data_IF_802310327040
#
_entry.id   IF_802310327040
#
_cell.length_a   1.000
_cell.length_b   1.000
_cell.length_c   1.000
_cell.angle_alpha   90.00
_cell.angle_beta   90.00
_cell.angle_gamma   90.00
#
_symmetry.space_group_name_H-M   'P 1'
#
loop_
_entity.id
_entity.type
_entity.pdbx_description
1 polymer ?
#
# COMPACT_ATOMS: atom_id res chain seq x y z
N UNK A 1 28.41 1.46 -61.94
CA UNK A 1 28.37 1.43 -60.39
C UNK A 1 27.70 0.67 -59.66
N UNK A 2 28.30 -0.23 -58.60
CA UNK A 2 27.35 -1.38 -57.90
C UNK A 2 26.25 -0.50 -57.03
N UNK A 3 25.45 -0.51 -56.98
CA UNK A 3 24.47 -0.42 -56.00
C UNK A 3 23.78 -1.24 -55.03
N UNK A 4 23.52 -0.61 -53.50
CA UNK A 4 22.63 -1.54 -52.72
C UNK A 4 23.87 -2.57 -52.19
N UNK A 5 23.50 -3.17 -51.79
CA UNK A 5 24.58 -4.60 -51.13
C UNK A 5 25.51 -5.35 -51.63
N UNK A 6 25.80 -4.75 -53.30
CA UNK A 6 26.75 -5.01 -54.30
C UNK A 6 28.17 -3.53 -53.86
N UNK A 7 27.27 -2.72 -53.45
CA UNK A 7 28.37 -1.30 -53.07
C UNK A 7 29.49 -1.72 -52.02
N UNK A 8 30.42 -0.84 -52.48
CA UNK A 8 31.73 -0.71 -51.59
C UNK A 8 31.47 -0.29 -50.34
N UNK A 9 32.05 -0.54 -49.51
CA UNK A 9 32.19 0.36 -48.13
C UNK A 9 33.76 1.19 -48.14
N UNK A 10 33.55 2.05 -47.34
CA UNK A 10 35.04 2.39 -46.43
C UNK A 10 35.23 1.88 -45.12
N UNK A 11 36.47 1.13 -44.46
CA UNK A 11 36.57 0.67 -43.46
C UNK A 11 37.34 1.83 -42.52
N UNK A 12 36.68 1.84 -41.17
CA UNK A 12 37.07 2.85 -40.59
C UNK A 12 38.53 2.79 -39.97
N UNK A 13 38.82 1.41 -39.58
CA UNK A 13 40.09 1.29 -39.42
C UNK A 13 41.28 1.39 -40.32
N UNK A 14 41.11 0.79 -41.52
CA UNK A 14 42.27 1.04 -42.48
C UNK A 14 42.12 2.39 -43.44
N UNK A 15 40.75 2.75 -43.90
CA UNK A 15 40.77 3.66 -44.91
C UNK A 15 40.62 3.02 -45.74
N UNK A 16 40.28 2.09 -46.22
CA UNK A 16 40.63 1.09 -47.65
C UNK A 16 38.95 0.72 -47.88
N UNK A 17 38.82 0.18 -49.34
CA UNK A 17 37.72 -0.08 -49.87
C UNK A 17 37.91 -1.29 -49.91
N UNK A 18 36.39 -1.62 -49.07
CA UNK A 18 36.27 -3.44 -49.45
C UNK A 18 34.47 -3.62 -49.75
N UNK A 19 34.32 -4.35 -49.90
CA UNK A 19 32.48 -4.85 -50.24
C UNK A 19 31.68 -4.49 -49.16
N UNK A 20 30.81 -3.97 -49.15
CA UNK A 20 30.04 -3.62 -48.21
C UNK A 20 28.92 -5.29 -47.57
N UNK A 21 29.24 -6.37 -47.97
CA UNK A 21 28.69 -7.84 -47.36
C UNK A 21 29.70 -7.70 -46.82
N UNK A 22 31.11 -7.95 -46.85
CA UNK A 22 31.92 -8.30 -46.06
C UNK A 22 32.50 -6.93 -44.87
N UNK A 23 31.94 -6.37 -44.64
CA UNK A 23 31.89 -5.17 -43.44
C UNK A 23 31.09 -5.34 -42.21
N UNK A 24 31.57 -5.35 -41.23
CA UNK A 24 30.86 -6.13 -39.82
C UNK A 24 30.95 -4.75 -38.70
N UNK A 25 29.86 -4.79 -37.84
CA UNK A 25 29.96 -3.49 -37.01
C UNK A 25 30.83 -3.99 -35.58
N UNK A 26 31.78 -3.21 -35.09
CA UNK A 26 33.04 -3.05 -34.02
C UNK A 26 31.86 -3.20 -32.74
N UNK A 27 32.40 -3.71 -31.65
CA UNK A 27 32.02 -3.14 -30.39
C UNK A 27 31.63 -1.62 -29.98
N UNK A 28 32.89 -0.68 -30.48
CA UNK A 28 33.02 0.47 -30.65
C UNK A 28 32.11 1.24 -31.55
N UNK A 29 31.54 0.59 -32.40
CA UNK A 29 30.82 1.28 -33.15
C UNK A 29 31.06 1.30 -34.67
N UNK A 30 32.98 0.80 -34.81
CA UNK A 30 33.33 1.67 -36.28
C UNK A 30 32.60 0.13 -37.46
N UNK A 31 32.52 0.32 -38.32
CA UNK A 31 32.80 -0.15 -39.57
C UNK A 31 33.75 -0.96 -40.50
N UNK A 32 34.08 -1.75 -39.93
CA UNK A 32 35.16 -2.51 -40.16
C UNK A 32 35.34 -3.69 -41.70
N UNK A 33 35.79 -4.26 -42.04
CA UNK A 33 36.13 -5.27 -42.85
C UNK A 33 36.36 -6.51 -42.26
N UNK A 34 35.77 -7.36 -42.53
CA UNK A 34 36.04 -8.76 -41.79
C UNK A 34 37.12 -9.38 -40.99
N UNK A 35 38.66 -9.05 -42.12
CA UNK A 35 39.58 -9.15 -41.70
C UNK A 35 40.55 -8.41 -40.58
N UNK A 36 39.49 -7.20 -40.59
CA UNK A 36 40.05 -6.33 -39.77
C UNK A 36 39.48 -5.98 -37.81
N UNK A 37 38.63 -7.29 -38.19
CA UNK A 37 37.63 -6.91 -36.54
C UNK A 37 38.10 -7.55 -35.71
N UNK A 38 38.12 -6.68 -34.78
CA UNK A 38 38.74 -7.05 -33.63
C UNK A 38 37.57 -7.45 -32.41
N UNK A 39 37.45 -8.48 -31.99
CA UNK A 39 36.75 -8.54 -30.35
C UNK A 39 36.89 -8.16 -29.23
N UNK A 40 35.56 -7.26 -28.80
CA UNK A 40 36.09 -6.62 -27.27
C UNK A 40 36.60 -7.46 -26.42
N UNK A 41 37.98 -6.47 -25.69
CA UNK A 41 38.41 -7.33 -24.85
C UNK A 41 37.76 -7.94 -23.17
N UNK A 42 38.34 -9.03 -23.01
CA UNK A 42 37.26 -9.26 -21.53
C UNK A 42 37.57 -7.89 -20.51
N UNK A 43 38.49 -6.89 -20.40
CA UNK A 43 38.79 -6.70 -19.87
C UNK A 43 38.09 -5.66 -19.83
N UNK A 44 37.48 -4.88 -20.57
CA UNK A 44 36.37 -3.96 -20.97
C UNK A 44 34.92 -4.09 -20.75
N UNK A 45 34.45 -5.33 -20.52
CA UNK A 45 33.44 -5.84 -19.76
C UNK A 45 33.88 -5.80 -18.32
N UNK A 46 33.19 -5.03 -17.47
CA UNK A 46 33.01 -5.25 -15.71
C UNK A 46 31.95 -6.05 -15.51
N UNK A 47 32.93 -7.15 -15.73
CA UNK A 47 31.34 -8.10 -14.76
C UNK A 47 30.71 -8.00 -13.53
N UNK A 48 29.77 -7.37 -13.48
CA UNK A 48 28.54 -7.17 -12.51
C UNK A 48 28.63 -8.29 -11.69
N UNK A 49 30.24 -8.08 -10.38
CA UNK A 49 29.75 -9.02 -9.51
C UNK A 49 28.57 -9.17 -9.23
N UNK A 50 27.96 -10.20 -8.79
CA UNK A 50 27.16 -10.65 -8.50
C UNK A 50 26.92 -9.87 -7.12
N UNK A 51 26.27 -9.64 -6.18
CA UNK A 51 26.88 -9.27 -5.23
C UNK A 51 26.63 -9.93 -4.51
N UNK A 52 27.09 -9.88 -2.98
CA UNK A 52 28.01 -10.61 -1.66
C UNK A 52 26.57 -11.79 -1.76
N UNK A 53 27.37 -12.92 -1.87
CA UNK A 53 26.40 -14.54 -1.85
C UNK A 53 25.47 -14.22 -0.68
N UNK A 54 25.63 -13.59 0.78
CA UNK A 54 25.17 -13.15 1.73
C UNK A 54 24.19 -12.05 1.78
N UNK A 55 24.11 -11.59 0.63
CA UNK A 55 23.35 -10.34 0.08
C UNK A 55 21.83 -11.16 -0.52
N UNK A 56 20.58 -10.76 0.16
CA UNK A 56 19.60 -11.03 -0.08
C UNK A 56 19.08 -10.21 -1.58
N UNK A 57 18.21 -11.08 -2.54
CA UNK A 57 18.09 -9.75 -3.65
C UNK A 57 16.50 -9.89 -3.29
N UNK A 58 16.03 -8.86 -3.71
CA UNK A 58 14.82 -8.57 -3.22
C UNK A 58 14.31 -8.86 -1.84
N UNK A 59 14.91 -8.51 -0.89
CA UNK A 59 14.86 -8.10 0.38
C UNK A 59 13.75 -7.01 1.07
N UNK A 60 12.82 -7.85 1.47
CA UNK A 60 11.32 -6.98 1.63
C UNK A 60 11.58 -7.29 3.66
N UNK A 61 11.62 -6.50 4.13
CA UNK A 61 12.22 -6.85 5.86
C UNK A 61 10.88 -6.75 6.04
N UNK A 62 10.44 -7.23 7.07
CA UNK A 62 9.06 -6.73 7.81
C UNK A 62 9.13 -5.15 8.48
N UNK A 63 8.18 -4.87 7.80
CA UNK A 63 7.74 -3.49 8.86
C UNK A 63 8.07 -3.20 9.78
N UNK A 64 9.22 -2.39 10.51
CA UNK A 64 9.41 -2.45 12.02
C UNK A 64 8.74 -0.97 11.99
N UNK A 65 8.53 -0.14 11.36
CA UNK A 65 7.67 0.97 11.38
C UNK A 65 6.27 0.79 12.45
N UNK A 66 6.57 1.48 13.54
CA UNK A 66 5.26 1.76 14.47
C UNK A 66 4.20 2.01 13.84
N UNK A 67 3.35 1.37 14.00
CA UNK A 67 1.41 1.74 13.54
C UNK A 67 1.42 2.69 13.44
N UNK A 68 0.83 3.50 12.21
CA UNK A 68 0.17 4.53 12.21
C UNK A 68 -1.35 4.45 11.90
N UNK A 69 -2.31 5.66 12.33
CA UNK A 69 -3.19 5.83 12.05
C UNK A 69 -3.81 5.74 10.67
N UNK A 70 -4.82 4.86 10.51
CA UNK A 70 -5.17 4.46 9.19
C UNK A 70 -6.72 5.23 8.72
N UNK A 71 -6.56 5.98 7.62
CA UNK A 71 -8.15 6.77 7.58
C UNK A 71 -8.96 5.55 7.19
N UNK A 72 -10.04 5.82 7.87
CA UNK A 72 -11.42 4.65 7.69
C UNK A 72 -12.17 5.62 6.61
N UNK A 73 -13.05 4.55 5.61
CA UNK A 73 -14.44 4.73 4.91
C UNK A 73 -15.14 5.65 5.75
N UNK A 74 -15.79 6.45 4.82
CA UNK A 74 -16.95 7.09 5.10
C UNK A 74 -17.84 6.37 6.04
N UNK A 75 -18.21 6.88 7.03
CA UNK A 75 -19.60 6.42 8.16
C UNK A 75 -18.87 4.63 8.19
N UNK A 76 -17.78 4.70 8.90
CA UNK A 76 -17.10 3.31 9.34
C UNK A 76 -18.05 2.53 10.17
N UNK A 77 -18.33 3.08 11.16
CA UNK A 77 -19.63 2.72 12.28
C UNK A 77 -20.67 2.49 12.20
N UNK A 78 -21.15 1.27 12.83
CA UNK A 78 -22.27 0.93 12.56
C UNK A 78 -23.28 0.16 14.01
N UNK A 79 -23.91 0.85 14.43
CA UNK A 79 -24.74 0.54 15.89
C UNK A 79 -25.30 -0.94 15.38
N UNK A 80 -25.56 -1.97 16.06
CA UNK A 80 -26.20 -3.32 16.02
C UNK A 80 -28.05 -2.59 16.45
N UNK A 81 -27.95 -2.47 17.93
CA UNK A 81 -29.73 -3.12 18.20
C UNK A 81 -29.81 -1.06 19.08
N UNK A 82 -30.67 -1.24 19.75
CA UNK A 82 -30.94 -0.44 20.46
C UNK A 82 -30.49 -0.82 22.24
N UNK A 83 -30.06 -0.24 22.92
CA UNK A 83 -29.21 -0.38 24.32
C UNK A 83 -28.49 -1.42 23.98
N UNK A 84 -27.32 -1.13 23.03
CA UNK A 84 -26.21 -2.12 22.96
C UNK A 84 -24.88 -1.01 23.06
N UNK A 85 -24.24 -1.51 23.51
CA UNK A 85 -22.89 -0.74 23.24
C UNK A 85 -21.77 -1.30 22.19
N UNK A 86 -22.33 -2.43 21.52
CA UNK A 86 -21.52 -2.58 20.63
C UNK A 86 -21.77 -2.22 19.20
N UNK A 87 -20.80 -1.96 19.06
CA UNK A 87 -20.64 -1.26 17.02
C UNK A 87 -19.45 -1.91 16.31
N UNK A 88 -20.23 -2.18 15.16
CA UNK A 88 -19.24 -2.60 14.02
C UNK A 88 -18.30 -1.60 13.20
N UNK A 89 -17.34 -1.86 13.26
CA UNK A 89 -16.05 -0.87 12.57
C UNK A 89 -15.95 -1.48 11.32
N UNK A 90 -16.09 -0.65 10.06
CA UNK A 90 -15.48 -0.74 8.90
C UNK A 90 -13.92 -0.21 8.64
N UNK A 91 -13.18 -1.32 8.58
CA UNK A 91 -11.70 -1.11 8.07
C UNK A 91 -11.20 -2.17 7.20
N UNK A 92 -10.68 -1.28 6.23
CA UNK A 92 -10.45 -2.36 4.93
C UNK A 92 -9.18 -2.88 4.89
N UNK A 93 -8.98 -3.98 5.45
CA UNK A 93 -7.20 -5.06 5.50
C UNK A 93 -6.58 -4.88 6.95
N UNK A 94 -7.57 -4.44 7.81
CA UNK A 94 -7.11 -4.16 8.78
C UNK A 94 -5.70 -4.78 9.83
N UNK A 95 -6.17 -6.55 9.41
CA UNK A 95 -4.32 -6.71 9.91
C UNK A 95 -4.63 -6.89 11.24
N UNK A 96 -5.65 -6.69 12.31
CA UNK A 96 -5.68 -6.71 13.68
C UNK A 96 -6.50 -7.58 13.81
N UNK A 97 -5.94 -8.45 15.09
CA UNK A 97 -6.12 -9.42 16.18
C UNK A 97 -7.28 -9.13 16.78
N UNK A 98 -8.18 -9.79 17.81
CA UNK A 98 -8.64 -10.04 18.93
C UNK A 98 -7.78 -9.66 19.78
N UNK A 99 -8.73 -8.78 21.04
CA UNK A 99 -7.80 -7.95 21.86
C UNK A 99 -6.55 -7.05 21.73
N UNK A 100 -6.51 -6.86 20.33
CA UNK A 100 -6.31 -5.59 20.04
C UNK A 100 -6.48 -4.40 20.67
N UNK A 101 -5.58 -3.14 21.18
CA UNK A 101 -6.38 -1.97 20.98
C UNK A 101 -6.18 -0.49 20.20
N UNK A 102 -7.67 -0.95 20.14
CA UNK A 102 -7.86 0.30 18.59
C UNK A 102 -8.20 1.85 19.30
N UNK A 103 -7.51 3.59 18.91
CA UNK A 103 -7.98 4.61 19.12
C UNK A 103 -8.73 4.97 17.84
N UNK A 104 -9.54 5.79 18.12
CA UNK A 104 -10.25 6.42 16.99
C UNK A 104 -10.13 8.19 16.67
N UNK A 105 -9.73 8.47 15.91
CA UNK A 105 -9.28 9.93 15.81
C UNK A 105 -10.22 10.45 14.75
N UNK A 106 -9.66 11.77 15.17
CA UNK A 106 -10.21 12.48 13.75
C UNK A 106 -12.03 13.15 14.05
N UNK A 107 -12.96 13.72 13.39
CA UNK A 107 -14.21 14.46 13.77
C UNK A 107 -14.85 13.21 13.14
N UNK A 108 -15.78 12.86 14.35
CA UNK A 108 -16.92 11.71 14.27
C UNK A 108 -18.24 12.55 14.36
N UNK A 109 -18.90 12.12 13.03
CA UNK A 109 -20.20 13.10 12.86
C UNK A 109 -21.09 12.14 12.75
N UNK A 110 -22.54 12.52 12.72
CA UNK A 110 -23.48 11.82 12.41
C UNK A 110 -23.79 12.13 10.82
N UNK A 111 -24.39 11.04 10.42
CA UNK A 111 -24.91 11.55 8.51
C UNK A 111 -25.51 12.64 8.32
N UNK A 112 -26.10 13.29 9.21
CA UNK A 112 -27.26 14.46 8.82
C UNK A 112 -26.38 15.44 9.28
N UNK A 113 -25.65 15.58 9.52
CA UNK A 113 -24.96 17.25 9.89
C UNK A 113 -23.48 17.46 9.20
N UNK A 114 -23.62 17.98 7.80
CA UNK A 114 -22.74 18.34 6.81
C UNK A 114 -21.60 19.17 7.62
N UNK A 115 -21.89 20.05 8.20
CA UNK A 115 -21.34 21.07 8.64
C UNK A 115 -20.59 21.23 10.53
N UNK A 116 -20.87 19.98 11.02
CA UNK A 116 -20.22 19.27 12.07
C UNK A 116 -18.53 19.34 12.03
N UNK A 117 -18.22 19.59 11.25
CA UNK A 117 -16.54 19.77 10.94
C UNK A 117 -16.07 20.08 12.31
N UNK A 118 -16.48 20.89 13.51
CA UNK A 118 -15.48 21.23 14.01
C UNK A 118 -16.39 20.98 15.71
N UNK A 119 -17.53 20.14 15.35
CA UNK A 119 -17.79 19.85 16.64
C UNK A 119 -18.35 17.82 16.79
N UNK A 120 -17.85 17.29 17.08
CA UNK A 120 -17.78 16.05 17.37
C UNK A 120 -19.29 15.20 18.30
N UNK A 121 -20.36 15.68 17.53
CA UNK A 121 -21.53 15.32 18.11
C UNK A 121 -21.51 13.78 18.00
N UNK A 122 -21.01 12.78 17.71
CA UNK A 122 -21.22 11.44 17.45
C UNK A 122 -22.57 11.00 17.00
N UNK A 123 -22.91 9.89 17.08
CA UNK A 123 -24.08 9.85 15.85
C UNK A 123 -24.84 8.10 17.33
N UNK A 124 -26.11 8.16 17.09
CA UNK A 124 -27.42 7.11 17.54
C UNK A 124 -27.10 7.21 19.27
N UNK A 125 -26.80 8.53 19.46
CA UNK A 125 -26.32 8.56 21.06
C UNK A 125 -25.24 8.28 21.59
N UNK A 126 -24.45 8.16 20.81
CA UNK A 126 -22.72 7.93 21.10
C UNK A 126 -22.30 8.95 20.88
N UNK A 127 -21.25 9.47 21.94
CA UNK A 127 -20.58 10.91 21.77
C UNK A 127 -19.37 10.65 20.80
N UNK A 128 -19.01 11.58 19.85
CA UNK A 128 -17.76 11.90 19.29
C UNK A 128 -16.28 11.60 20.51
N UNK A 129 -16.71 11.90 21.49
CA UNK A 129 -15.78 12.13 22.80
C UNK A 129 -15.68 10.53 23.26
N UNK A 130 -16.70 9.88 23.67
CA UNK A 130 -16.43 8.98 23.51
C UNK A 130 -15.36 7.97 23.11
N UNK A 131 -16.30 7.96 21.45
CA UNK A 131 -15.40 7.13 20.64
C UNK A 131 -13.87 7.68 20.35
N UNK A 132 -13.47 8.84 20.40
CA UNK A 132 -12.51 9.07 20.37
C UNK A 132 -11.43 8.86 22.01
N UNK A 133 -11.99 8.37 23.05
CA UNK A 133 -11.50 7.64 24.15
C UNK A 133 -9.72 7.78 23.85
N UNK A 134 -9.26 8.31 24.77
CA UNK A 134 -7.55 8.22 24.87
C UNK A 134 -6.39 6.95 25.17
N UNK A 135 -7.70 6.10 25.83
CA UNK A 135 -7.20 4.89 26.28
C UNK A 135 -7.22 3.96 25.19
N UNK A 136 -8.24 4.26 24.06
CA UNK A 136 -8.50 3.55 22.80
C UNK A 136 -9.55 1.99 23.35
N UNK A 137 -10.08 0.97 23.00
CA UNK A 137 -11.18 -0.15 22.72
C UNK A 137 -10.85 -1.00 22.39
N UNK A 138 -10.19 -2.12 23.42
CA UNK A 138 -10.08 -3.56 23.26
C UNK A 138 -11.39 -3.84 22.23
N UNK A 139 -10.73 -4.66 20.72
CA UNK A 139 -11.18 -5.12 19.63
C UNK A 139 -11.26 -6.45 19.84
N UNK A 140 -12.64 -6.75 19.45
CA UNK A 140 -12.95 -8.85 18.52
C UNK A 140 -13.16 -8.64 17.23
N UNK A 141 -12.41 -9.19 16.88
CA UNK A 141 -12.17 -9.18 15.18
C UNK A 141 -13.43 -9.88 14.54
N UNK A 142 -14.26 -9.40 14.15
CA UNK A 142 -15.87 -9.61 13.17
C UNK A 142 -16.69 -9.04 12.95
N UNK A 143 -17.86 -9.56 12.18
CA UNK A 143 -19.10 -8.35 12.40
C UNK A 143 -20.10 -8.89 13.04
N UNK A 144 -20.69 -8.12 14.10
CA UNK A 144 -21.96 -9.02 15.45
C UNK A 144 -23.03 -8.59 13.98
N UNK A 145 -24.72 -9.43 14.15
CA UNK A 145 -25.64 -9.18 14.16
C UNK A 145 -26.54 -8.49 15.30
N UNK A 146 -27.45 -8.17 15.17
CA UNK A 146 -28.42 -7.82 16.02
C UNK A 146 -28.73 -8.76 17.07
N UNK A 147 -27.86 -9.81 17.45
CA UNK A 147 -28.34 -10.75 18.50
C UNK A 147 -27.06 -10.59 19.12
N UNK A 148 -25.82 -10.20 18.80
CA UNK A 148 -24.54 -9.81 19.64
C UNK A 148 -23.58 -10.66 18.66
N UNK A 149 -24.41 -11.86 17.87
CA UNK A 149 -22.93 -12.83 17.58
C UNK A 149 -22.63 -12.34 16.37
N UNK A 150 -21.25 -12.88 16.12
CA UNK A 150 -19.87 -12.71 15.84
C UNK A 150 -20.66 -13.52 14.29
N UNK A 151 -21.12 -13.36 13.13
CA UNK A 151 -21.31 -13.56 11.97
C UNK A 151 -19.93 -13.71 11.03
N UNK A 152 -19.01 -13.29 10.98
CA UNK A 152 -17.94 -13.24 10.31
C UNK A 152 -16.70 -13.33 10.95
N UNK A 153 -16.10 -14.64 11.93
CA UNK A 153 -14.43 -14.64 11.97
C UNK A 153 -13.42 -14.01 11.88
N UNK A 154 -13.38 -14.46 9.94
CA UNK A 154 -12.39 -14.25 9.06
C UNK A 154 -12.94 -13.26 8.54
N UNK A 155 -12.85 -11.75 9.34
CA UNK A 155 -13.31 -11.04 8.42
C UNK A 155 -12.44 -9.32 8.56
N UNK A 156 -11.60 -9.45 7.49
CA UNK A 156 -10.47 -8.50 7.34
C UNK A 156 -10.97 -7.30 7.39
N UNK A 157 -12.08 -7.29 7.28
CA UNK A 157 -13.00 -5.97 6.92
C UNK A 157 -13.72 -5.21 8.39
N UNK A 158 -13.82 -5.88 9.36
CA UNK A 158 -14.55 -5.82 10.33
C UNK A 158 -14.14 -6.00 11.46
N UNK A 159 -13.96 -5.38 12.35
CA UNK A 159 -14.00 -5.60 14.02
C UNK A 159 -14.96 -5.15 14.94
N UNK A 160 -15.07 -5.34 15.94
CA UNK A 160 -16.38 -4.98 16.76
C UNK A 160 -15.56 -4.01 18.15
N UNK A 161 -16.09 -3.11 18.44
CA UNK A 161 -15.94 -2.50 19.89
C UNK A 161 -16.82 -2.11 20.63
N UNK A 162 -16.81 -2.23 22.02
CA UNK A 162 -17.86 -2.37 23.18
C UNK A 162 -17.81 -0.59 23.75
N UNK A 163 -18.90 0.10 23.33
CA UNK A 163 -18.88 1.61 23.71
C UNK A 163 -20.25 1.83 24.34
N UNK A 164 -20.89 3.27 24.20
CA UNK A 164 -22.14 3.75 25.29
C UNK A 164 -23.27 3.20 24.08
N UNK A 165 -23.81 2.89 24.66
CA UNK A 165 -25.47 2.64 24.50
C UNK A 165 -25.69 3.00 23.83
N UNK A 166 -25.89 2.83 22.71
CA UNK A 166 -26.79 3.22 20.91
C UNK A 166 -28.27 3.87 21.68
N UNK A 167 -28.69 4.18 20.63
CA UNK A 167 -30.28 5.06 20.65
C UNK A 167 -31.01 3.89 20.31
N UNK A 168 -30.91 3.82 18.90
CA UNK A 168 -31.80 3.77 17.80
C UNK A 168 -31.30 2.08 17.24
N UNK A 169 -30.34 1.78 16.93
CA UNK A 169 -29.50 0.64 16.32
C UNK A 169 -29.79 1.03 15.08
N UNK A 170 -28.54 -0.22 14.28
CA UNK A 170 -29.10 -0.31 12.90
C UNK A 170 -28.48 1.12 12.16
N UNK A 171 -27.87 1.90 12.38
CA UNK A 171 -27.55 3.17 12.31
C UNK A 171 -25.48 3.53 12.34
N UNK A 172 -25.48 3.89 10.38
CA UNK A 172 -24.01 4.00 9.75
C UNK A 172 -24.14 5.13 10.62
N UNK A 173 -22.47 5.88 11.14
CA UNK A 173 -22.15 7.03 11.25
C UNK A 173 -20.63 7.27 11.05
N UNK A 174 -20.00 8.39 12.17
CA UNK A 174 -19.07 8.53 11.79
C UNK A 174 -18.38 9.81 11.13
N UNK A 175 -18.99 9.85 9.86
CA UNK A 175 -18.72 10.50 8.47
C UNK A 175 -16.95 10.65 7.89
N UNK A 176 -16.66 11.43 7.63
CA UNK A 176 -15.13 11.40 6.64
C UNK A 176 -14.19 11.99 7.51
N UNK A 177 -13.31 11.20 7.60
CA UNK A 177 -11.99 12.01 8.62
C UNK A 177 -11.61 11.02 9.67
N UNK A 178 -12.27 10.05 10.24
CA UNK A 178 -12.13 9.35 10.87
C UNK A 178 -10.82 8.56 10.62
N UNK A 179 -10.25 8.31 11.33
CA UNK A 179 -8.75 7.53 11.39
C UNK A 179 -9.30 6.41 12.71
N UNK A 180 -8.78 5.04 12.44
CA UNK A 180 -7.78 4.18 13.55
C UNK A 180 -6.59 3.53 13.48
N UNK A 181 -5.88 3.67 14.81
CA UNK A 181 -4.85 3.01 14.81
C UNK A 181 -4.55 2.79 16.54
N UNK A 182 -3.14 2.61 17.13
CA UNK A 182 -2.93 2.29 18.30
C UNK A 182 -3.17 3.69 19.62
N UNK A 183 -3.29 2.97 20.46
CA UNK A 183 -3.76 4.21 21.95
C UNK A 183 -2.61 5.30 21.53
N UNK A 184 -1.47 4.68 21.75
CA UNK A 184 -0.33 5.52 21.75
C UNK A 184 0.35 5.62 20.72
N UNK A 185 0.68 6.96 19.68
CA UNK A 185 1.17 6.91 18.28
C UNK A 185 2.78 6.89 18.90
N UNK A 186 3.62 6.12 19.00
CA UNK A 186 5.09 6.47 18.56
C UNK A 186 5.78 7.39 17.74
N UNK A 187 6.13 8.49 18.19
CA UNK A 187 6.96 9.82 17.34
C UNK A 187 8.31 8.63 16.67
#
# INVERSE_FOLDING_TARGET
MARGKHSKAISDRSGMEFPYLEMVREWNGFLVHRSEFESKHPQLEISSKKGDDQGLIDVRPDRTESEVARPLAPNPFETIAASSGIINVFEKSHGRSTSDTVRFRGPIYTTSDPDAFNNPVGFDGITGANLAKAAGYSITVGKRDSSGNITNTENFYHFTVDTDTATTGDISGGGKGCSSGPATLTA
#
